data_IF_585110868963
#
_entry.id   IF_585110868963
#
_cell.length_a   1.000
_cell.length_b   1.000
_cell.length_c   1.000
_cell.angle_alpha   90.00
_cell.angle_beta   90.00
_cell.angle_gamma   90.00
#
_symmetry.space_group_name_H-M   'P 1'
#
loop_
_entity.id
_entity.type
_entity.pdbx_description
1 polymer ?
#
# COMPACT_ATOMS: atom_id res chain seq x y z
N UNK A 1 -8.36 -4.54 -18.12
CA UNK A 1 -7.61 -5.08 -19.31
C UNK A 1 -6.83 -6.03 -19.19
N UNK A 2 -6.88 -6.87 -20.29
CA UNK A 2 -6.52 -8.65 -20.43
C UNK A 2 -5.06 -8.52 -20.91
N UNK A 3 -4.16 -9.16 -20.68
CA UNK A 3 -3.11 -9.65 -21.05
C UNK A 3 -2.75 -9.95 -23.02
N UNK A 4 -2.63 -9.79 -23.71
CA UNK A 4 -2.38 -9.62 -25.59
C UNK A 4 -1.29 -9.48 -25.84
N UNK A 5 -1.75 -10.62 -27.46
CA UNK A 5 -0.52 -9.77 -28.37
C UNK A 5 -0.93 -8.71 -29.23
N UNK A 6 0.13 -8.06 -29.66
CA UNK A 6 -0.36 -7.21 -30.49
C UNK A 6 0.53 -7.50 -31.94
N UNK A 7 0.17 -6.83 -32.97
CA UNK A 7 1.08 -6.61 -33.98
C UNK A 7 0.45 -5.32 -35.01
N UNK A 8 1.63 -4.39 -35.68
CA UNK A 8 1.47 -3.50 -36.52
C UNK A 8 2.16 -3.82 -37.46
N UNK A 9 0.39 -3.34 -38.55
CA UNK A 9 0.50 -3.23 -39.96
C UNK A 9 0.93 -1.89 -40.32
N UNK A 10 1.69 -2.10 -41.49
CA UNK A 10 1.66 -1.06 -42.89
C UNK A 10 1.42 -0.99 -43.67
N UNK A 11 1.06 -0.33 -44.81
CA UNK A 11 1.09 -0.71 -46.41
C UNK A 11 2.43 0.62 -46.96
N UNK A 12 3.16 -0.53 -47.80
CA UNK A 12 4.31 0.38 -48.69
C UNK A 12 3.56 1.10 -49.49
N UNK A 13 4.91 2.24 -50.03
CA UNK A 13 4.09 2.65 -51.17
C UNK A 13 3.54 1.95 -52.35
N UNK A 14 3.97 0.53 -52.48
CA UNK A 14 3.67 -0.51 -53.82
C UNK A 14 1.83 -0.96 -53.32
N UNK A 15 1.53 -0.70 -52.29
CA UNK A 15 0.44 -1.19 -51.74
C UNK A 15 0.46 -2.52 -51.42
N UNK A 16 1.75 -2.78 -51.11
CA UNK A 16 2.22 -4.47 -50.49
C UNK A 16 1.63 -4.02 -48.64
N UNK A 17 1.14 -4.72 -48.02
CA UNK A 17 1.19 -4.70 -46.56
C UNK A 17 2.29 -5.28 -46.07
N UNK A 18 2.39 -5.28 -45.06
CA UNK A 18 3.10 -5.51 -44.02
C UNK A 18 3.47 -5.70 -42.64
N UNK A 19 3.78 -7.00 -41.75
CA UNK A 19 3.12 -7.26 -40.66
C UNK A 19 4.42 -7.41 -39.74
N UNK A 20 4.59 -6.23 -38.62
CA UNK A 20 5.68 -6.82 -37.77
C UNK A 20 5.55 -7.71 -37.15
N UNK A 21 6.92 -8.57 -35.85
CA UNK A 21 6.47 -9.88 -35.37
C UNK A 21 5.50 -9.23 -34.23
N UNK A 22 4.99 -10.34 -33.50
CA UNK A 22 4.01 -10.29 -32.06
C UNK A 22 4.22 -9.57 -31.56
N UNK A 23 4.00 -8.90 -30.68
CA UNK A 23 4.57 -8.18 -28.97
C UNK A 23 3.63 -8.42 -28.21
N UNK A 24 4.22 -8.82 -26.70
CA UNK A 24 3.35 -9.21 -25.56
C UNK A 24 2.85 -7.42 -25.09
N UNK A 25 1.41 -7.65 -24.49
CA UNK A 25 0.61 -6.32 -23.76
C UNK A 25 0.35 -7.41 -22.50
N UNK A 26 1.43 -6.07 -21.31
CA UNK A 26 1.14 -7.06 -20.10
C UNK A 26 0.34 -5.72 -19.07
N UNK A 27 -1.23 -6.38 -18.45
CA UNK A 27 -1.44 -5.07 -17.97
C UNK A 27 -0.83 -5.61 -16.47
N UNK A 28 -0.46 -4.47 -15.83
CA UNK A 28 0.30 -4.53 -14.41
C UNK A 28 -0.96 -4.32 -13.71
N UNK A 29 -1.42 -4.63 -12.65
CA UNK A 29 -2.87 -4.27 -11.95
C UNK A 29 -2.60 -3.27 -10.94
N UNK A 30 -3.36 -2.63 -10.91
CA UNK A 30 -2.96 -1.50 -9.36
C UNK A 30 -2.90 -2.40 -8.25
N UNK A 31 -1.91 -1.36 -7.34
CA UNK A 31 -1.89 -2.12 -6.43
C UNK A 31 -2.78 -1.72 -5.12
N UNK A 32 -3.51 -2.25 -3.73
CA UNK A 32 -3.58 -1.72 -3.26
C UNK A 32 -2.49 -0.50 -2.31
N UNK A 33 -3.08 0.37 -1.66
CA UNK A 33 -2.10 1.41 -0.55
C UNK A 33 -1.77 -0.02 0.05
N UNK A 34 -0.55 0.46 1.01
CA UNK A 34 -0.33 -0.66 1.79
C UNK A 34 0.32 0.57 3.40
N UNK A 35 0.02 -0.17 4.71
CA UNK A 35 0.24 0.58 5.87
C UNK A 35 0.97 -0.33 6.85
N UNK A 36 1.95 0.19 7.40
CA UNK A 36 2.83 -0.78 8.34
C UNK A 36 2.88 0.74 9.28
N UNK A 37 2.56 -0.11 10.56
CA UNK A 37 3.12 0.47 12.02
C UNK A 37 3.77 -0.15 12.97
N UNK A 38 4.84 0.76 13.45
CA UNK A 38 6.30 0.54 14.24
C UNK A 38 5.68 0.69 15.02
N UNK A 39 5.59 0.33 16.47
CA UNK A 39 6.10 0.65 17.31
C UNK A 39 4.75 0.96 18.19
N UNK A 40 4.59 1.26 19.50
CA UNK A 40 5.43 0.84 20.51
C UNK A 40 5.42 -0.81 21.08
N UNK A 41 6.03 -1.61 21.64
CA UNK A 41 6.26 -2.78 21.09
C UNK A 41 5.00 -3.52 22.62
N UNK A 42 4.30 -4.38 21.84
CA UNK A 42 3.43 -5.22 22.19
C UNK A 42 3.96 -5.16 23.59
N UNK A 43 2.58 -5.05 24.77
CA UNK A 43 2.66 -5.63 25.70
C UNK A 43 4.03 -5.00 26.37
N UNK A 44 4.03 -3.72 26.56
CA UNK A 44 5.32 -2.77 27.02
C UNK A 44 4.66 -1.88 28.71
N UNK A 45 5.55 -1.91 29.35
CA UNK A 45 4.75 -1.47 30.27
C UNK A 45 5.20 -0.17 30.43
N UNK A 46 4.36 0.84 30.37
CA UNK A 46 4.69 2.08 30.19
C UNK A 46 4.69 3.06 32.21
N UNK A 47 5.76 3.17 32.67
CA UNK A 47 5.44 3.33 33.80
C UNK A 47 5.33 5.16 33.62
N UNK A 48 4.50 5.39 34.49
CA UNK A 48 3.69 6.67 34.86
C UNK A 48 4.77 7.67 34.52
N UNK A 49 4.66 8.72 34.65
CA UNK A 49 5.47 9.97 34.18
C UNK A 49 4.20 11.09 33.39
N UNK A 50 4.82 12.50 34.62
CA UNK A 50 3.90 13.43 34.58
C UNK A 50 3.80 13.77 32.54
N UNK A 51 4.43 13.86 31.96
CA UNK A 51 4.02 13.72 30.34
C UNK A 51 4.23 12.33 29.55
N UNK A 52 4.13 11.98 29.23
CA UNK A 52 4.44 10.51 28.18
C UNK A 52 4.33 10.45 26.92
N UNK A 53 5.53 10.24 25.76
CA UNK A 53 5.30 10.02 24.68
C UNK A 53 5.43 9.21 24.07
N UNK A 54 4.67 8.22 23.60
CA UNK A 54 5.21 7.20 23.00
C UNK A 54 5.48 7.12 21.63
N UNK A 55 6.33 6.88 21.07
CA UNK A 55 7.00 7.00 19.69
C UNK A 55 6.03 5.91 18.52
N UNK A 56 5.73 6.12 17.90
CA UNK A 56 5.12 5.40 17.14
C UNK A 56 5.49 5.85 15.39
N UNK A 57 6.03 4.73 14.83
CA UNK A 57 6.06 4.64 12.86
C UNK A 57 5.09 4.54 12.38
N UNK A 58 4.55 4.90 11.21
CA UNK A 58 3.67 4.73 10.45
C UNK A 58 4.02 4.81 9.20
N UNK A 59 3.81 3.96 8.57
CA UNK A 59 4.73 4.12 6.44
C UNK A 59 3.56 3.81 6.18
N UNK A 60 2.80 4.50 5.06
CA UNK A 60 1.75 4.39 3.89
C UNK A 60 2.53 4.48 2.64
N UNK A 61 2.18 3.56 1.87
CA UNK A 61 3.07 2.90 0.43
C UNK A 61 2.27 2.58 -0.86
N UNK A 62 2.53 3.57 -1.61
CA UNK A 62 1.45 3.05 -2.90
C UNK A 62 2.23 3.65 -4.39
N UNK A 63 1.74 2.57 -4.82
CA UNK A 63 2.31 2.80 -6.41
C UNK A 63 2.30 3.83 -7.67
N UNK A 64 0.76 4.55 -7.24
CA UNK A 64 0.55 5.82 -7.65
C UNK A 64 0.95 7.13 -6.59
N UNK A 65 1.23 6.64 -5.69
CA UNK A 65 1.44 7.53 -4.54
C UNK A 65 0.05 7.98 -4.28
N UNK A 66 -0.01 8.69 -2.81
CA UNK A 66 -0.83 9.15 -1.87
C UNK A 66 -1.19 10.81 -2.00
N UNK A 67 -2.71 10.89 -2.28
CA UNK A 67 -3.32 12.27 -2.55
C UNK A 67 -3.31 12.63 -0.77
N UNK A 68 -4.05 11.72 -0.20
CA UNK A 68 -4.57 12.21 1.33
C UNK A 68 -4.77 11.01 2.11
N UNK A 69 -4.02 11.49 3.63
CA UNK A 69 -4.21 10.15 4.77
C UNK A 69 -4.42 11.20 5.75
N UNK A 70 -5.58 10.25 6.74
CA UNK A 70 -6.16 10.74 7.74
C UNK A 70 -6.04 9.41 9.43
N UNK A 71 -4.96 9.96 10.34
CA UNK A 71 -4.88 9.22 11.52
C UNK A 71 -5.94 9.40 12.42
N UNK A 72 -6.33 8.74 13.00
CA UNK A 72 -7.19 8.42 14.22
C UNK A 72 -6.75 7.18 15.07
N UNK A 73 -6.68 8.05 16.22
CA UNK A 73 -5.86 7.21 17.21
C UNK A 73 -6.87 7.40 18.45
N UNK A 74 -7.61 6.03 19.48
CA UNK A 74 -7.60 5.87 20.16
C UNK A 74 -6.98 5.73 21.16
N UNK A 75 -7.14 6.12 23.06
CA UNK A 75 -6.11 5.14 24.18
C UNK A 75 -6.97 5.19 24.45
N UNK A 76 -6.92 4.26 25.26
CA UNK A 76 -7.98 3.27 26.63
C UNK A 76 -7.05 2.91 27.60
N UNK A 77 -7.97 2.98 28.46
CA UNK A 77 -7.08 2.35 29.89
C UNK A 77 -8.00 1.23 30.43
N UNK A 78 -7.55 -0.03 30.19
CA UNK A 78 -8.28 -1.32 30.45
C UNK A 78 -7.97 -1.61 32.23
N UNK A 79 -8.57 -0.81 33.43
CA UNK A 79 -8.39 -1.04 34.47
C UNK A 79 -8.92 -2.57 34.88
N UNK A 80 -8.33 -3.34 34.74
CA UNK A 80 -8.27 -4.89 35.36
C UNK A 80 -8.65 -4.22 36.94
N UNK A 81 -9.87 -4.94 36.73
CA UNK A 81 -9.87 -5.51 38.58
C UNK A 81 -9.21 -6.37 39.18
N UNK A 82 -8.16 -6.35 39.75
CA UNK A 82 -7.67 -6.93 40.50
C UNK A 82 -8.15 -7.33 41.93
N UNK A 83 -8.35 -7.62 42.20
CA UNK A 83 -9.26 -8.46 44.08
C UNK A 83 -10.37 -8.13 43.97
N UNK A 84 -11.65 -9.00 44.06
CA UNK A 84 -12.51 -9.48 44.77
C UNK A 84 -12.75 -10.80 43.79
N UNK A 85 -12.38 -12.45 44.60
CA UNK A 85 -12.53 -13.16 46.12
C UNK A 85 -11.63 -14.22 46.20
#
# INVERSE_FOLDING_TARGET
MENGLYQLGFEDAGGQRQLTEFYALETIPDQKPQIQVKGPPEYDEIAYRPQHTIPMQITLQDDYGLNEAYLVATVSRGGGRSGEV
#
